data_IF_561194357952
#
_entry.id   IF_561194357952
#
_cell.length_a   1.000
_cell.length_b   1.000
_cell.length_c   1.000
_cell.angle_alpha   90.00
_cell.angle_beta   90.00
_cell.angle_gamma   90.00
#
_symmetry.space_group_name_H-M   'P 1'
#
loop_
_entity.id
_entity.type
_entity.pdbx_description
1 polymer ?
#
# COMPACT_ATOMS: atom_id res chain seq x y z
N UNK A 1 -8.20 -9.51 -3.75
CA UNK A 1 -8.14 -9.03 -2.88
C UNK A 1 -9.99 -8.49 -2.08
N UNK A 2 -10.78 -8.92 -1.42
CA UNK A 2 -11.96 -8.44 -1.42
C UNK A 2 -11.85 -6.94 -0.28
N UNK A 3 -12.26 -5.79 -0.36
CA UNK A 3 -11.79 -4.85 0.32
C UNK A 3 -13.00 -5.10 1.62
N UNK A 4 -11.99 -5.03 2.86
CA UNK A 4 -12.77 -5.34 4.29
C UNK A 4 -13.70 -3.56 4.57
N UNK A 5 -13.47 -3.03 3.52
CA UNK A 5 -14.08 -1.64 4.19
C UNK A 5 -14.37 -0.73 2.61
N UNK A 6 -15.72 -0.10 2.96
CA UNK A 6 -16.53 0.28 1.99
C UNK A 6 -16.44 1.50 2.26
N UNK A 7 -15.76 2.98 1.57
CA UNK A 7 -16.06 4.35 1.63
C UNK A 7 -17.46 4.80 1.59
N UNK A 8 -18.15 5.56 2.55
CA UNK A 8 -19.40 5.81 1.89
C UNK A 8 -19.36 7.71 2.04
N UNK A 9 -19.38 8.40 1.52
CA UNK A 9 -19.43 9.85 1.37
C UNK A 9 -20.99 10.20 1.69
N UNK A 10 -21.38 11.00 2.39
CA UNK A 10 -22.43 11.62 2.06
C UNK A 10 -22.68 13.21 1.18
N UNK A 11 -23.70 13.47 0.86
CA UNK A 11 -23.97 14.84 -0.17
C UNK A 11 -23.27 15.62 0.37
N UNK A 12 -22.98 15.77 1.72
CA UNK A 12 -22.40 17.23 2.20
C UNK A 12 -20.23 17.17 1.51
N UNK A 13 -20.70 16.06 2.01
CA UNK A 13 -18.78 15.55 2.07
C UNK A 13 -18.40 15.81 0.80
N UNK A 14 -19.37 15.36 -0.73
CA UNK A 14 -18.73 15.12 -1.63
C UNK A 14 -18.80 16.61 -2.48
N UNK A 15 -19.69 17.34 -1.94
CA UNK A 15 -20.08 19.01 -2.17
C UNK A 15 -18.72 19.25 -1.52
N UNK A 16 -18.19 19.49 -0.40
CA UNK A 16 -17.03 20.31 -0.03
C UNK A 16 -15.61 19.40 -0.44
N UNK A 17 -15.41 18.33 -1.07
CA UNK A 17 -14.28 17.72 -1.79
C UNK A 17 -14.31 18.45 -3.46
N UNK A 18 -15.68 18.25 -3.85
CA UNK A 18 -15.61 19.27 -5.02
C UNK A 18 -15.38 20.91 -5.10
N UNK A 19 -15.87 21.50 -3.78
CA UNK A 19 -15.53 22.52 -4.00
C UNK A 19 -14.16 23.02 -3.50
N UNK A 20 -13.38 21.89 -2.92
CA UNK A 20 -11.74 21.92 -2.96
C UNK A 20 -11.10 21.55 -4.37
N UNK A 21 -11.78 20.90 -4.94
CA UNK A 21 -11.44 20.59 -6.35
C UNK A 21 -11.31 21.81 -7.39
N UNK A 22 -12.79 22.41 -6.84
CA UNK A 22 -12.89 23.46 -7.77
C UNK A 22 -12.01 24.86 -7.73
N UNK A 23 -12.00 24.82 -6.69
CA UNK A 23 -11.46 26.21 -6.18
C UNK A 23 -9.77 26.14 -5.62
N UNK A 24 -9.21 24.60 -6.12
CA UNK A 24 -7.92 24.66 -6.11
C UNK A 24 -7.20 24.83 -3.94
N UNK A 25 -8.47 24.36 -3.63
CA UNK A 25 -8.39 25.65 -2.03
C UNK A 25 -7.64 24.53 -0.89
N UNK A 26 -5.92 24.77 -1.45
CA UNK A 26 -4.94 24.65 -0.68
C UNK A 26 -3.90 23.81 -1.45
N UNK A 27 -3.01 23.07 -0.62
CA UNK A 27 -1.78 22.26 -1.25
C UNK A 27 -2.12 21.32 -2.16
N UNK A 28 -1.47 20.90 -3.02
CA UNK A 28 -1.61 20.19 -4.47
C UNK A 28 -1.47 18.70 -3.96
N UNK A 29 -0.77 18.53 -2.59
CA UNK A 29 -1.57 17.01 -2.27
C UNK A 29 -2.85 17.04 -1.68
N UNK A 30 -3.47 18.04 -0.87
CA UNK A 30 -4.92 18.18 -0.48
C UNK A 30 -5.97 17.90 -1.55
N UNK A 31 -5.91 18.74 -2.85
CA UNK A 31 -6.82 18.83 -4.03
C UNK A 31 -6.59 16.91 -4.59
N UNK A 32 -5.60 16.70 -4.73
CA UNK A 32 -5.40 15.10 -5.11
C UNK A 32 -6.05 13.84 -4.01
N UNK A 33 -6.10 14.48 -2.77
CA UNK A 33 -6.42 13.45 -1.74
C UNK A 33 -8.28 13.65 -1.82
N UNK A 34 -8.87 14.71 -2.30
CA UNK A 34 -9.77 14.62 -2.57
C UNK A 34 -10.68 14.40 -3.58
N UNK A 35 -9.89 14.28 -4.87
CA UNK A 35 -9.86 13.17 -6.17
C UNK A 35 -9.86 11.99 -5.21
N UNK A 36 -9.01 11.62 -4.99
CA UNK A 36 -8.78 9.98 -3.92
C UNK A 36 -10.20 9.82 -3.60
N UNK A 37 -10.41 10.46 -2.19
CA UNK A 37 -11.79 9.70 -1.48
C UNK A 37 -12.97 9.85 -2.94
N UNK A 38 -13.23 10.99 -3.35
CA UNK A 38 -14.23 10.86 -4.40
C UNK A 38 -14.37 9.79 -5.33
N UNK A 39 -12.75 9.21 -5.51
CA UNK A 39 -13.28 7.93 -6.70
C UNK A 39 -13.27 6.70 -5.95
N UNK A 40 -12.63 6.66 -4.70
CA UNK A 40 -12.83 5.72 -3.92
C UNK A 40 -14.53 5.59 -3.22
N UNK A 41 -15.23 6.95 -2.98
CA UNK A 41 -16.87 6.81 -2.86
C UNK A 41 -17.38 5.32 -3.73
N UNK A 42 -18.07 4.71 -2.83
CA UNK A 42 -18.90 2.95 -2.89
C UNK A 42 -20.13 3.43 -3.71
N UNK A 43 -20.55 4.34 -2.80
CA UNK A 43 -22.46 4.93 -3.56
C UNK A 43 -22.19 5.98 -4.75
N UNK A 44 -20.20 6.24 -5.03
CA UNK A 44 -20.24 6.92 -6.56
C UNK A 44 -19.05 5.91 -7.66
N UNK A 45 -18.35 6.31 -7.61
CA UNK A 45 -17.18 5.45 -8.91
C UNK A 45 -16.56 4.44 -8.39
N UNK A 46 -16.59 3.77 -7.04
CA UNK A 46 -15.81 2.63 -6.10
C UNK A 46 -14.92 2.15 -6.83
N UNK A 47 -13.92 2.75 -6.91
CA UNK A 47 -12.41 2.54 -7.85
C UNK A 47 -11.98 1.69 -6.87
N UNK A 48 -10.89 0.61 -7.04
CA UNK A 48 -10.37 -0.12 -6.31
C UNK A 48 -8.72 0.85 -6.30
N UNK A 49 -8.31 0.61 -5.29
CA UNK A 49 -7.19 1.27 -4.73
C UNK A 49 -5.89 1.51 -6.10
N UNK A 50 -5.76 0.33 -6.74
CA UNK A 50 -5.24 -0.08 -7.49
C UNK A 50 -5.86 1.01 -8.81
N UNK A 51 -6.82 1.11 -9.06
CA UNK A 51 -7.10 1.56 -10.28
C UNK A 51 -6.95 3.62 -9.95
N UNK A 52 -7.23 3.52 -8.59
CA UNK A 52 -6.99 5.09 -8.34
C UNK A 52 -5.61 5.41 -8.25
N UNK A 53 -4.98 4.52 -7.98
CA UNK A 53 -3.07 4.59 -7.95
C UNK A 53 -2.51 4.50 -9.47
N UNK A 54 -3.32 4.21 -10.18
CA UNK A 54 -2.70 3.97 -11.77
C UNK A 54 -3.55 5.54 -11.88
N UNK A 55 -4.60 5.70 -11.98
CA UNK A 55 -5.05 6.79 -12.75
C UNK A 55 -4.70 8.31 -12.23
N UNK A 56 -3.91 8.40 -11.11
CA UNK A 56 -3.18 9.34 -10.23
C UNK A 56 -1.95 9.10 -10.42
N UNK A 57 -1.45 8.38 -11.01
CA UNK A 57 -0.39 7.66 -11.02
C UNK A 57 0.62 7.86 -9.66
N UNK A 58 0.18 7.19 -8.92
CA UNK A 58 1.15 6.85 -7.46
C UNK A 58 0.70 6.02 -6.82
N UNK A 59 1.64 5.92 -5.91
CA UNK A 59 1.71 4.32 -4.83
C UNK A 59 0.45 4.47 -3.91
N UNK A 60 0.20 2.95 -4.15
CA UNK A 60 -0.92 2.56 -3.01
C UNK A 60 -0.64 2.98 -1.36
N UNK A 61 0.71 3.18 -1.53
CA UNK A 61 1.26 3.17 -0.01
C UNK A 61 1.03 4.88 0.16
N UNK A 62 0.75 5.67 -0.59
CA UNK A 62 0.08 7.42 -0.74
C UNK A 62 -0.70 6.91 0.22
N UNK A 63 -2.14 6.29 0.45
CA UNK A 63 -3.04 6.48 0.90
C UNK A 63 -3.51 6.16 2.55
N UNK A 64 -2.51 7.14 3.33
CA UNK A 64 -2.05 7.01 4.38
C UNK A 64 -3.25 8.17 5.20
N UNK A 65 -3.12 7.14 6.77
CA UNK A 65 -4.03 8.03 7.75
C UNK A 65 -3.74 9.41 7.86
N UNK A 66 -2.64 10.40 7.15
CA UNK A 66 -2.60 11.60 6.96
C UNK A 66 -3.39 12.32 6.26
N UNK A 67 -3.51 11.30 4.99
CA UNK A 67 -4.97 11.98 4.02
C UNK A 67 -6.05 11.91 4.56
N UNK A 68 -6.42 11.70 6.29
CA UNK A 68 -7.50 11.71 6.48
C UNK A 68 -7.87 13.11 7.59
N UNK A 69 -6.64 12.66 7.97
CA UNK A 69 -6.23 14.99 9.04
C UNK A 69 -5.98 15.91 7.66
N UNK A 70 -5.83 15.84 6.65
CA UNK A 70 -5.24 17.13 5.91
C UNK A 70 -7.10 17.70 5.41
N UNK A 71 -8.01 16.16 4.98
CA UNK A 71 -8.65 16.19 4.66
C UNK A 71 -10.69 17.03 5.48
N UNK A 72 -10.02 16.23 6.43
CA UNK A 72 -11.61 16.72 7.63
C UNK A 72 -10.99 17.13 8.77
N UNK A 73 -12.00 17.30 9.49
CA UNK A 73 -11.68 18.25 11.34
C UNK A 73 -10.82 16.93 11.78
N UNK A 74 -10.00 16.83 12.59
CA UNK A 74 -8.98 15.90 13.77
C UNK A 74 -10.37 15.07 14.09
N UNK A 75 -11.60 15.34 14.96
CA UNK A 75 -12.39 14.48 15.09
C UNK A 75 -13.04 13.82 14.23
N UNK A 76 -13.33 14.02 13.07
CA UNK A 76 -13.98 13.49 12.24
C UNK A 76 -12.67 12.49 11.62
N UNK A 77 -11.95 13.10 11.17
CA UNK A 77 -10.46 12.47 10.51
C UNK A 77 -10.65 11.15 11.47
N UNK A 78 -10.08 10.76 12.98
CA UNK A 78 -9.66 10.25 14.13
C UNK A 78 -10.87 9.01 13.70
N UNK A 79 -12.62 9.75 13.79
CA UNK A 79 -13.35 8.39 13.45
C UNK A 79 -13.26 7.38 12.11
N UNK A 80 -12.83 7.98 10.97
CA UNK A 80 -12.76 7.53 9.61
C UNK A 80 -11.92 6.72 9.96
N UNK A 81 -10.79 6.99 10.29
CA UNK A 81 -9.35 5.89 11.04
C UNK A 81 -9.69 5.09 11.14
N UNK A 82 -10.38 5.35 12.26
CA UNK A 82 -10.84 3.87 13.11
C UNK A 82 -11.27 2.89 13.00
N UNK A 83 -11.94 3.13 11.84
CA UNK A 83 -13.18 1.89 10.78
C UNK A 83 -11.89 1.55 9.70
N UNK A 84 -10.70 2.11 10.12
CA UNK A 84 -9.87 1.52 8.90
C UNK A 84 -8.40 0.66 9.40
N UNK A 85 -8.47 -0.50 9.46
CA UNK A 85 -7.41 -1.47 9.62
C UNK A 85 -6.26 -1.62 9.10
N UNK A 86 -5.39 -0.49 9.26
CA UNK A 86 -4.03 -0.23 8.60
C UNK A 86 -3.32 -1.41 8.58
N UNK A 87 -2.67 -2.14 7.92
CA UNK A 87 -1.46 -3.32 8.12
C UNK A 87 -0.28 -2.83 7.74
N UNK A 88 0.47 -2.00 8.74
CA UNK A 88 1.85 -1.94 8.36
C UNK A 88 3.06 -2.68 8.54
N UNK A 89 3.57 -3.11 7.42
CA UNK A 89 4.82 -3.47 7.38
C UNK A 89 5.93 -2.89 8.39
N UNK A 90 6.50 -3.38 9.47
CA UNK A 90 7.08 -2.55 10.33
C UNK A 90 8.26 -2.25 9.40
N UNK A 91 8.93 -0.88 9.37
CA UNK A 91 10.14 -0.09 9.52
C UNK A 91 11.84 -0.97 9.10
N UNK A 92 11.56 -1.92 9.52
CA UNK A 92 12.96 -2.64 10.18
C UNK A 92 12.44 -4.09 9.91
N UNK A 93 11.42 -4.59 9.18
CA UNK A 93 11.44 -5.88 9.09
C UNK A 93 11.20 -5.94 7.46
N UNK A 94 11.77 -5.41 6.92
CA UNK A 94 12.33 -5.37 5.19
C UNK A 94 12.33 -7.21 4.98
N UNK A 95 13.02 -8.02 5.68
CA UNK A 95 13.03 -9.80 5.63
C UNK A 95 11.60 -10.17 5.70
N UNK A 96 10.62 -9.54 6.56
CA UNK A 96 9.56 -10.05 5.95
C UNK A 96 8.61 -9.52 5.35
N UNK A 97 8.93 -8.48 4.42
CA UNK A 97 8.40 -8.47 3.16
C UNK A 97 8.41 -9.36 2.00
N UNK A 98 6.60 -10.10 1.79
CA UNK A 98 7.29 -11.24 0.85
C UNK A 98 7.62 -10.66 -0.52
N UNK A 99 6.88 -9.29 -0.86
CA UNK A 99 7.03 -8.68 -1.84
C UNK A 99 8.87 -8.67 -2.26
N UNK A 100 9.84 -8.23 -1.16
CA UNK A 100 10.82 -7.97 -1.23
C UNK A 100 11.95 -9.13 -1.11
N UNK A 101 11.50 -9.99 -1.02
CA UNK A 101 12.08 -11.55 -1.15
C UNK A 101 11.68 -11.82 -2.28
N UNK A 102 10.59 -11.79 -2.39
CA UNK A 102 10.54 -11.91 -4.59
C UNK A 102 11.39 -10.95 -5.28
N UNK A 103 11.53 -10.01 -4.93
CA UNK A 103 12.24 -9.15 -5.63
C UNK A 103 13.63 -9.40 -5.84
N UNK A 104 13.99 -9.68 -4.74
CA UNK A 104 15.33 -10.52 -4.26
C UNK A 104 15.84 -11.84 -4.81
N UNK A 105 14.44 -12.44 -5.24
CA UNK A 105 14.07 -13.95 -5.81
C UNK A 105 14.68 -13.84 -6.86
N UNK A 106 13.58 -13.32 -7.85
CA UNK A 106 13.48 -12.65 -9.08
C UNK A 106 15.40 -11.90 -9.65
N UNK A 107 15.73 -11.04 -8.79
CA UNK A 107 17.03 -10.57 -8.55
C UNK A 107 18.12 -11.23 -9.43
N UNK A 108 18.49 -12.38 -8.24
CA UNK A 108 19.42 -13.65 -7.98
C UNK A 108 18.87 -14.47 -9.21
N UNK A 109 17.62 -14.83 -9.99
CA UNK A 109 17.04 -15.83 -11.16
C UNK A 109 16.36 -15.41 -12.13
N UNK A 110 16.40 -14.55 -12.22
CA UNK A 110 16.00 -13.76 -13.36
C UNK A 110 17.51 -13.07 -14.18
N UNK A 111 17.97 -12.35 -13.27
CA UNK A 111 18.88 -11.02 -13.48
C UNK A 111 20.11 -10.73 -13.37
N UNK A 112 20.65 -11.90 -12.53
CA UNK A 112 22.27 -11.88 -11.76
C UNK A 112 23.20 -12.43 -12.46
N UNK A 113 22.82 -12.71 -13.84
CA UNK A 113 23.77 -13.67 -14.61
C UNK A 113 23.40 -13.40 -16.27
N UNK A 114 22.77 -12.08 -16.63
CA UNK A 114 22.64 -11.75 -18.11
C UNK A 114 22.73 -10.01 -17.98
N UNK A 115 23.65 -9.60 -18.95
CA UNK A 115 23.08 -7.75 -18.91
C UNK A 115 21.94 -8.04 -20.00
N UNK A 116 20.91 -7.02 -19.67
CA UNK A 116 19.83 -6.82 -20.54
C UNK A 116 20.13 -5.75 -21.57
N UNK A 117 20.41 -6.17 -23.19
CA UNK A 117 20.58 -5.30 -24.29
C UNK A 117 19.20 -4.54 -24.65
N UNK A 118 18.22 -4.68 -24.08
CA UNK A 118 16.63 -3.83 -24.55
C UNK A 118 15.60 -4.15 -23.38
N UNK A 119 14.81 -3.55 -23.65
CA UNK A 119 13.74 -3.44 -22.44
C UNK A 119 12.40 -4.35 -22.67
N UNK A 120 12.35 -5.09 -23.86
CA UNK A 120 11.66 -6.06 -24.56
C UNK A 120 11.74 -7.45 -23.72
N UNK A 121 13.16 -7.50 -24.21
CA UNK A 121 13.79 -8.49 -23.47
C UNK A 121 13.92 -8.87 -22.18
N UNK A 122 14.39 -8.00 -21.61
CA UNK A 122 13.79 -7.83 -19.63
C UNK A 122 12.70 -8.00 -19.34
N UNK A 123 11.85 -7.34 -20.45
CA UNK A 123 9.96 -8.14 -20.02
C UNK A 123 9.60 -9.39 -20.35
N UNK A 124 10.05 -9.86 -21.37
CA UNK A 124 9.82 -11.22 -21.54
C UNK A 124 10.50 -12.69 -20.40
N UNK A 125 11.28 -12.18 -20.13
CA UNK A 125 12.39 -12.84 -18.61
C UNK A 125 11.61 -12.93 -17.87
N UNK A 126 11.15 -11.49 -17.60
CA UNK A 126 10.27 -11.38 -15.96
C UNK A 126 8.99 -11.83 -16.39
N UNK A 127 8.50 -12.28 -17.20
CA UNK A 127 7.12 -12.32 -17.36
C UNK A 127 7.20 -14.54 -17.41
N UNK A 128 8.24 -14.60 -17.83
CA UNK A 128 8.30 -16.00 -17.45
C UNK A 128 9.15 -16.68 -16.94
N UNK A 129 9.92 -15.75 -16.20
CA UNK A 129 10.21 -15.79 -14.42
C UNK A 129 9.08 -15.91 -13.32
N UNK A 130 8.29 -14.89 -13.84
CA UNK A 130 7.04 -15.24 -12.80
C UNK A 130 5.73 -16.27 -13.18
N UNK A 131 5.97 -16.53 -14.63
CA UNK A 131 5.37 -17.63 -14.95
C UNK A 131 5.88 -18.86 -14.08
N UNK A 132 6.58 -19.16 -13.69
CA UNK A 132 7.00 -20.34 -13.13
C UNK A 132 6.92 -20.45 -11.84
N UNK A 133 7.12 -19.36 -11.46
CA UNK A 133 7.14 -19.01 -9.98
C UNK A 133 5.81 -19.43 -9.56
N UNK A 134 4.80 -18.43 -10.18
CA UNK A 134 3.39 -19.07 -10.28
C UNK A 134 2.89 -20.31 -10.41
N UNK A 135 3.75 -20.62 -11.06
CA UNK A 135 3.10 -22.68 -11.26
C UNK A 135 3.85 -23.19 -10.43
N UNK A 136 4.63 -23.02 -9.91
CA UNK A 136 5.44 -23.82 -8.89
C UNK A 136 4.64 -23.51 -7.25
N UNK A 137 4.24 -22.39 -7.04
CA UNK A 137 3.03 -22.15 -6.11
C UNK A 137 4.04 -22.42 -4.72
N UNK A 138 5.37 -22.12 -5.00
CA UNK A 138 6.41 -22.64 -3.70
C UNK A 138 6.23 -22.09 -2.77
N UNK A 139 5.54 -22.05 -1.72
CA UNK A 139 5.65 -21.16 -0.12
C UNK A 139 6.74 -20.66 0.09
N UNK A 140 6.65 -19.50 0.97
CA UNK A 140 7.92 -18.91 1.84
C UNK A 140 8.07 -19.84 2.71
N UNK A 141 9.56 -20.44 3.18
CA UNK A 141 10.09 -21.40 4.22
C UNK A 141 10.43 -20.17 5.39
N UNK A 142 9.28 -20.00 6.20
CA UNK A 142 9.96 -18.91 7.47
C UNK A 142 10.73 -19.54 8.18
N UNK A 143 11.89 -19.42 8.30
CA UNK A 143 13.10 -20.40 8.96
C UNK A 143 13.13 -19.55 10.53
N UNK A 144 12.31 -18.12 10.68
CA UNK A 144 12.95 -17.82 11.59
C UNK A 144 11.54 -18.20 12.83
N UNK A 145 12.01 -18.37 14.28
CA UNK A 145 10.45 -19.23 15.31
C UNK A 145 10.46 -18.03 16.22
N UNK A 146 9.98 -18.17 16.53
CA UNK A 146 9.38 -17.04 18.17
C UNK A 146 10.42 -17.00 18.78
N UNK A 147 10.87 -17.73 19.40
CA UNK A 147 12.53 -17.56 20.42
C UNK A 147 13.48 -17.52 19.65
N UNK A 148 13.87 -17.21 18.06
CA UNK A 148 14.79 -16.21 17.44
C UNK A 148 14.37 -14.92 17.30
N UNK A 149 13.32 -14.59 17.41
CA UNK A 149 12.36 -13.69 17.41
C UNK A 149 12.94 -12.25 18.64
N UNK A 150 12.60 -13.41 19.65
CA UNK A 150 12.83 -12.98 21.09
C UNK A 150 13.85 -12.67 21.20
N UNK A 151 14.70 -13.48 20.70
CA UNK A 151 16.78 -12.94 21.07
C UNK A 151 16.69 -12.08 20.50
N UNK A 152 16.80 -12.21 19.13
CA UNK A 152 17.47 -10.93 18.21
C UNK A 152 16.47 -9.81 17.87
N UNK A 153 15.54 -9.60 18.78
CA UNK A 153 14.43 -8.70 18.73
C UNK A 153 14.24 -8.01 19.75
N UNK A 154 15.05 -8.28 20.68
CA UNK A 154 14.60 -8.05 22.13
C UNK A 154 14.82 -6.58 22.50
N UNK A 155 15.15 -5.62 21.69
CA UNK A 155 15.13 -4.29 22.09
C UNK A 155 13.64 -3.67 21.54
N UNK A 156 12.91 -4.46 20.94
CA UNK A 156 11.84 -4.00 20.22
C UNK A 156 10.61 -4.57 21.12
N UNK A 157 10.98 -4.81 22.11
CA UNK A 157 10.06 -5.56 23.54
C UNK A 157 9.79 -4.68 24.66
N UNK A 158 8.41 -4.21 25.14
CA UNK A 158 8.68 -3.41 26.07
C UNK A 158 9.03 -4.24 26.98
N UNK A 159 10.27 -2.81 27.65
CA UNK A 159 10.66 -3.51 28.91
C UNK A 159 9.53 -3.42 30.34
N UNK A 160 8.97 -4.46 30.32
CA UNK A 160 8.55 -4.54 31.47
C UNK A 160 8.62 -4.05 33.52
N UNK A 161 8.77 -2.78 33.45
CA UNK A 161 9.20 -2.65 35.04
C UNK A 161 8.52 -3.00 36.14
N UNK A 162 9.63 -3.96 36.92
CA UNK A 162 9.16 -4.64 38.05
C UNK A 162 9.30 -3.54 39.32
#
# INVERSE_FOLDING_TARGET
>A
MQKKYTIRLSEEERNHLNDVIKKLKGSGQKVRRAHILLKADADGAKWTDQQIAEAFLCRIKTVTKGAFYEAFEPDRARALVRQIKFCYTPKHGSWLNIAENELSAMTRQCLSNRPMGDIKTLQGEISAWSYDVNTKQQGVDWQMKLSDARRKLKSVYPKIKS
#
